data_IF_380356253581
#
_entry.id   IF_380356253581
#
_cell.length_a   1.000
_cell.length_b   1.000
_cell.length_c   1.000
_cell.angle_alpha   90.00
_cell.angle_beta   90.00
_cell.angle_gamma   90.00
#
_symmetry.space_group_name_H-M   'P 1'
#
loop_
_entity.id
_entity.type
_entity.pdbx_description
1 polymer ?
#
# COMPACT_ATOMS: atom_id res chain seq x y z
N UNK A 1 -5.27 23.33 2.43
CA UNK A 1 -4.23 23.37 3.16
C UNK A 1 -3.96 23.74 4.44
N UNK A 2 -4.67 22.58 5.32
CA UNK A 2 -4.17 22.62 6.80
C UNK A 2 -3.48 21.07 7.06
N UNK A 3 -2.05 22.13 7.29
CA UNK A 3 -1.10 20.64 7.73
C UNK A 3 -1.15 20.24 8.45
N UNK A 4 -2.48 19.18 9.31
CA UNK A 4 -2.67 18.54 9.80
C UNK A 4 -1.92 17.82 10.21
N UNK A 5 -1.04 17.72 11.49
CA UNK A 5 -0.18 16.82 12.21
C UNK A 5 -0.74 15.95 12.58
N UNK A 6 -0.01 14.37 12.56
CA UNK A 6 -0.95 13.52 13.05
C UNK A 6 -0.60 13.20 14.27
N UNK A 7 -0.15 14.33 15.03
CA UNK A 7 -0.18 14.49 16.47
C UNK A 7 -1.19 15.62 17.20
N UNK A 8 -1.60 15.76 16.33
CA UNK A 8 -3.20 16.41 16.59
C UNK A 8 -3.89 15.73 17.12
N UNK A 9 -4.99 15.72 18.07
CA UNK A 9 -6.43 15.05 18.46
C UNK A 9 -7.22 14.65 17.47
N UNK A 10 -7.71 13.59 16.99
CA UNK A 10 -9.08 13.43 16.22
C UNK A 10 -9.78 14.39 16.18
N UNK A 11 -9.82 14.67 14.92
CA UNK A 11 -11.07 15.97 14.91
C UNK A 11 -12.67 15.12 15.79
N UNK A 12 -12.76 13.75 15.23
CA UNK A 12 -13.83 12.48 16.17
C UNK A 12 -13.08 11.55 16.18
N UNK A 13 -13.55 11.43 17.60
CA UNK A 13 -13.70 10.35 17.41
C UNK A 13 -14.71 9.34 17.96
N UNK A 14 -15.10 7.72 17.16
CA UNK A 14 -16.52 7.29 16.74
C UNK A 14 -16.11 5.81 17.81
N UNK A 15 -17.18 5.16 18.68
CA UNK A 15 -16.86 4.02 18.59
C UNK A 15 -17.58 2.82 17.90
N UNK A 16 -16.87 2.48 17.42
CA UNK A 16 -17.63 1.30 16.52
C UNK A 16 -18.73 -0.14 17.51
N UNK A 17 -19.90 0.11 16.69
CA UNK A 17 -20.82 -0.99 17.02
C UNK A 17 -20.70 -3.00 16.52
N UNK A 18 -20.85 -3.61 17.15
CA UNK A 18 -20.72 -4.69 16.74
C UNK A 18 -21.99 -4.64 15.83
N UNK A 19 -21.56 -5.59 14.70
CA UNK A 19 -22.68 -5.40 13.48
C UNK A 19 -23.46 -6.82 13.39
N UNK A 20 -23.08 -7.55 14.22
CA UNK A 20 -23.27 -9.04 14.32
C UNK A 20 -22.69 -9.17 15.31
N UNK A 21 -23.19 -10.28 16.84
CA UNK A 21 -22.53 -10.80 17.11
C UNK A 21 -22.09 -12.68 16.76
N UNK A 22 -22.10 -12.58 15.69
CA UNK A 22 -21.72 -13.95 15.25
C UNK A 22 -20.45 -14.00 14.13
N UNK A 23 -20.68 -12.60 13.56
CA UNK A 23 -19.60 -12.51 12.08
C UNK A 23 -18.42 -11.71 12.60
N UNK A 24 -17.94 -11.34 13.68
CA UNK A 24 -17.05 -10.60 13.99
C UNK A 24 -16.86 -9.29 13.27
N UNK A 25 -18.06 -8.83 12.74
CA UNK A 25 -17.74 -7.16 11.89
C UNK A 25 -18.16 -6.09 13.50
N UNK A 26 -17.24 -5.11 12.72
CA UNK A 26 -17.60 -3.83 13.66
C UNK A 26 -17.93 -2.40 12.92
N UNK A 27 -18.69 -2.21 12.98
CA UNK A 27 -18.90 -0.62 11.76
C UNK A 27 -19.53 0.39 13.00
N UNK A 28 -19.57 1.78 12.00
CA UNK A 28 -20.01 2.90 12.42
C UNK A 28 -20.59 3.46 11.67
N UNK A 29 -21.05 4.31 11.44
CA UNK A 29 -21.90 5.28 10.26
C UNK A 29 -21.44 6.89 10.79
N UNK A 30 -20.37 7.19 10.24
CA UNK A 30 -20.35 8.92 10.22
C UNK A 30 -20.92 9.89 9.19
N UNK A 31 -20.98 11.06 9.65
CA UNK A 31 -22.14 11.87 8.64
C UNK A 31 -21.79 13.28 8.82
N UNK A 32 -21.64 14.02 7.93
CA UNK A 32 -21.03 15.55 7.60
C UNK A 32 -19.49 15.36 7.64
N UNK A 33 -18.85 14.36 6.65
CA UNK A 33 -17.96 14.49 6.58
C UNK A 33 -17.54 15.47 5.50
N UNK A 34 -15.77 16.22 5.10
CA UNK A 34 -15.67 16.66 3.92
C UNK A 34 -15.79 15.27 2.96
N UNK A 35 -15.52 15.83 1.96
CA UNK A 35 -15.63 15.02 0.91
C UNK A 35 -14.61 14.26 0.29
N UNK A 36 -13.24 15.44 1.00
CA UNK A 36 -11.64 15.07 0.75
C UNK A 36 -11.08 15.28 1.78
N UNK A 37 -9.91 14.84 1.85
CA UNK A 37 -8.52 14.76 2.86
C UNK A 37 -8.97 14.22 4.22
N UNK A 38 -10.04 13.42 3.77
CA UNK A 38 -10.37 12.42 5.26
C UNK A 38 -9.62 11.44 5.76
N UNK A 39 -8.63 11.73 6.96
CA UNK A 39 -7.74 10.92 7.17
C UNK A 39 -8.01 9.65 8.35
N UNK A 40 -8.29 8.46 8.40
CA UNK A 40 -8.78 7.54 9.22
C UNK A 40 -7.85 6.46 9.45
N UNK A 41 -8.58 5.79 10.94
CA UNK A 41 -8.12 4.58 11.37
C UNK A 41 -8.81 4.08 12.69
N UNK A 42 -7.97 3.03 13.13
CA UNK A 42 -8.72 2.29 14.22
C UNK A 42 -8.23 2.52 14.99
N UNK A 43 -8.97 2.13 16.69
CA UNK A 43 -8.38 1.64 17.65
C UNK A 43 -8.90 0.62 18.58
N UNK A 44 -8.00 -0.47 19.02
CA UNK A 44 -8.36 -1.49 18.83
C UNK A 44 -8.49 -2.06 21.12
N UNK A 45 -8.82 -2.38 21.22
CA UNK A 45 -9.23 -2.66 22.70
C UNK A 45 -9.34 -4.27 22.76
N UNK A 46 -8.95 -5.11 23.64
CA UNK A 46 -8.87 -6.59 23.90
C UNK A 46 -8.54 -7.21 25.00
N UNK A 47 -9.12 -8.27 24.85
CA UNK A 47 -8.60 -9.10 26.45
C UNK A 47 -7.41 -10.43 26.01
N UNK A 48 -6.68 -10.62 27.13
CA UNK A 48 -5.71 -11.42 26.46
C UNK A 48 -4.51 -11.01 26.44
N UNK A 49 -3.46 -11.56 25.89
CA UNK A 49 -2.07 -10.70 25.36
C UNK A 49 -1.26 -11.55 24.81
N UNK A 50 -0.12 -11.81 24.92
CA UNK A 50 1.22 -12.01 24.03
C UNK A 50 0.58 -14.16 24.03
N UNK A 51 0.61 -14.03 25.80
CA UNK A 51 0.50 -15.80 25.96
C UNK A 51 -0.75 -16.56 24.92
N UNK A 52 -1.42 -15.69 24.89
CA UNK A 52 -2.86 -16.03 24.02
C UNK A 52 -3.13 -15.69 22.70
N UNK A 53 -1.62 -15.36 22.18
CA UNK A 53 -1.78 -15.64 20.52
C UNK A 53 -2.49 -14.10 20.18
N UNK A 54 -2.35 -13.08 20.70
CA UNK A 54 -3.39 -11.36 20.58
C UNK A 54 -1.91 -10.66 20.85
N UNK A 55 -2.30 -9.81 20.15
CA UNK A 55 -1.22 -8.57 20.12
C UNK A 55 -2.06 -7.27 20.55
N UNK A 56 -3.00 -7.13 21.17
CA UNK A 56 -3.46 -5.70 21.47
C UNK A 56 -2.47 -4.57 22.16
N UNK A 57 -2.69 -3.48 21.68
CA UNK A 57 -1.55 -2.75 22.45
C UNK A 57 -2.63 -1.71 23.31
N UNK A 58 -4.06 -1.79 23.35
CA UNK A 58 -4.80 -1.64 24.36
C UNK A 58 -5.55 0.05 23.56
N UNK A 59 -5.42 0.28 22.61
CA UNK A 59 -5.52 0.83 21.61
C UNK A 59 -5.09 2.60 21.94
N UNK A 60 -3.54 2.14 22.06
CA UNK A 60 -2.54 2.84 22.03
C UNK A 60 -2.29 3.76 20.79
N UNK A 61 -1.83 3.01 19.97
CA UNK A 61 -1.82 3.26 18.56
C UNK A 61 -2.89 3.26 17.80
N UNK A 62 -2.80 4.28 16.59
CA UNK A 62 -4.13 4.01 15.63
C UNK A 62 -3.34 3.32 14.20
N UNK A 63 -4.57 1.96 14.21
CA UNK A 63 -4.10 1.27 13.09
C UNK A 63 -4.35 1.29 11.82
N UNK A 64 -4.16 0.82 10.60
CA UNK A 64 -4.39 1.39 9.41
C UNK A 64 -5.53 0.36 8.91
N UNK A 65 -6.29 0.59 8.62
CA UNK A 65 -8.01 0.18 7.88
C UNK A 65 -7.17 -1.24 6.72
N UNK A 66 -7.21 -2.53 7.42
CA UNK A 66 -6.81 -3.49 6.25
C UNK A 66 -7.35 -3.48 4.47
N UNK A 67 -8.88 -2.39 4.78
CA UNK A 67 -9.65 -2.19 3.44
C UNK A 67 -9.59 -1.04 3.11
N UNK A 68 -8.62 -0.18 3.62
CA UNK A 68 -8.51 1.31 3.38
C UNK A 68 -8.20 1.18 1.72
N UNK A 69 -8.69 1.84 0.68
CA UNK A 69 -9.24 1.81 -0.55
C UNK A 69 -8.32 2.63 -1.13
N UNK A 70 -6.97 3.85 -0.25
CA UNK A 70 -5.88 4.42 -0.59
C UNK A 70 -5.50 4.67 1.09
N UNK A 71 -4.13 4.67 0.71
CA UNK A 71 -2.98 4.93 2.31
C UNK A 71 -2.46 6.20 2.03
N UNK A 72 -2.19 7.07 3.09
CA UNK A 72 -2.28 8.28 3.24
C UNK A 72 -0.93 8.05 4.15
N UNK A 73 0.57 8.26 3.77
CA UNK A 73 1.66 9.08 4.59
C UNK A 73 2.84 9.20 3.66
N UNK A 74 3.96 8.69 3.64
CA UNK A 74 4.80 9.48 2.82
C UNK A 74 4.75 9.69 1.40
N UNK A 75 5.08 10.76 0.81
CA UNK A 75 4.43 11.31 -0.06
C UNK A 75 5.73 11.21 -1.55
N UNK A 76 6.71 10.71 -1.26
CA UNK A 76 8.16 10.65 -2.02
C UNK A 76 8.84 9.30 -1.97
N UNK A 77 8.59 8.88 -3.34
CA UNK A 77 10.01 7.55 -3.15
C UNK A 77 11.41 7.68 -2.30
N UNK A 78 11.53 6.93 -1.23
CA UNK A 78 13.08 6.60 -0.57
C UNK A 78 12.90 8.19 -0.27
N UNK A 79 12.08 8.87 -0.16
CA UNK A 79 12.76 10.15 0.63
C UNK A 79 11.74 9.77 2.03
N UNK A 80 12.60 10.42 3.03
CA UNK A 80 12.10 10.70 4.72
C UNK A 80 11.17 12.19 4.71
N UNK A 81 9.61 12.24 4.78
CA UNK A 81 9.27 13.76 5.08
C UNK A 81 8.29 13.77 5.66
N UNK A 82 7.79 14.60 6.51
CA UNK A 82 7.09 15.22 7.82
C UNK A 82 5.24 14.55 7.66
N UNK A 83 5.28 14.56 6.26
CA UNK A 83 3.50 13.70 6.69
C UNK A 83 3.86 12.41 7.03
N UNK A 84 4.63 11.50 7.29
CA UNK A 84 4.80 9.97 7.65
C UNK A 84 5.07 10.10 9.15
N UNK A 85 5.49 10.92 9.94
CA UNK A 85 5.74 11.39 11.16
C UNK A 85 6.50 9.53 11.50
N UNK A 86 7.46 9.72 10.77
CA UNK A 86 8.66 8.41 11.24
C UNK A 86 9.00 8.70 12.74
N UNK A 87 9.24 7.71 13.47
CA UNK A 87 9.85 7.35 14.62
C UNK A 87 10.54 6.59 14.95
N UNK A 88 11.84 6.27 15.09
CA UNK A 88 12.52 5.07 14.70
C UNK A 88 11.98 4.41 16.75
N UNK A 89 12.39 2.83 15.97
CA UNK A 89 11.87 2.11 16.75
C UNK A 89 10.10 1.60 16.30
N UNK A 90 9.70 2.52 16.05
CA UNK A 90 8.16 2.81 15.71
C UNK A 90 7.81 2.37 14.89
N UNK A 91 7.94 3.19 13.00
CA UNK A 91 8.07 3.76 12.10
C UNK A 91 7.36 4.24 11.68
N UNK A 92 6.70 4.49 10.33
CA UNK A 92 6.05 5.46 9.51
C UNK A 92 4.61 5.11 9.93
N UNK A 93 3.62 6.60 10.41
CA UNK A 93 2.62 6.34 10.52
C UNK A 93 2.13 6.44 9.17
N UNK A 94 0.96 5.34 9.13
CA UNK A 94 -0.38 5.30 8.24
C UNK A 94 -1.35 5.76 8.29
N UNK A 95 -2.40 6.01 7.36
CA UNK A 95 -3.78 6.20 7.14
C UNK A 95 -4.79 5.49 6.43
N UNK A 96 -5.84 5.36 6.41
CA UNK A 96 -6.90 5.32 5.34
C UNK A 96 -7.38 6.37 4.71
N UNK A 97 -7.50 6.87 3.31
CA UNK A 97 -8.13 8.06 3.63
C UNK A 97 -8.95 7.79 2.19
N UNK A 98 -9.51 8.37 1.48
CA UNK A 98 -10.74 7.98 0.51
C UNK A 98 -11.32 9.45 -0.11
N UNK A 99 -11.72 9.58 -1.63
CA UNK A 99 -12.15 11.02 -2.08
C UNK A 99 -13.77 10.66 -2.57
N UNK A 100 -14.44 11.25 -1.76
CA UNK A 100 -16.10 11.01 -2.14
C UNK A 100 -16.97 11.87 -2.73
N UNK A 101 -15.41 13.13 -3.36
CA UNK A 101 -15.84 13.78 -4.34
C UNK A 101 -15.38 13.55 -5.77
N UNK A 102 -14.24 12.91 -6.08
CA UNK A 102 -14.16 12.09 -7.02
C UNK A 102 -14.55 11.47 -8.07
N UNK A 103 -14.74 12.03 -8.82
CA UNK A 103 -15.54 11.51 -10.09
C UNK A 103 -14.88 10.10 -10.56
N UNK A 104 -15.85 8.85 -10.81
CA UNK A 104 -15.57 7.98 -11.67
C UNK A 104 -14.78 7.85 -12.94
N UNK A 105 -13.76 7.24 -12.67
CA UNK A 105 -12.31 7.32 -13.81
C UNK A 105 -13.22 7.01 -15.02
N UNK A 106 -12.65 7.87 -16.15
CA UNK A 106 -13.08 8.28 -17.32
C UNK A 106 -12.44 7.12 -18.33
N UNK A 107 -12.35 5.63 -18.22
CA UNK A 107 -11.88 5.55 -19.34
C UNK A 107 -12.25 5.15 -20.87
N UNK A 108 -12.66 6.10 -21.36
CA UNK A 108 -13.08 6.80 -22.40
C UNK A 108 -13.88 5.87 -23.21
N UNK A 109 -14.98 6.38 -24.21
CA UNK A 109 -15.76 5.40 -24.82
C UNK A 109 -15.24 4.10 -25.55
N UNK A 110 -16.39 3.14 -25.47
CA UNK A 110 -16.05 2.31 -26.08
C UNK A 110 -14.26 1.13 -25.79
N UNK A 111 -13.98 1.41 -24.49
CA UNK A 111 -13.04 0.89 -23.80
C UNK A 111 -13.36 -0.89 -23.88
N UNK A 112 -12.43 -1.58 -23.99
CA UNK A 112 -12.69 -2.52 -23.67
C UNK A 112 -11.05 -3.35 -23.00
N UNK A 113 -11.01 -4.76 -22.68
CA UNK A 113 -9.83 -5.22 -21.90
C UNK A 113 -9.05 -5.93 -23.54
N UNK A 114 -7.33 -6.19 -23.38
CA UNK A 114 -7.06 -6.55 -24.50
C UNK A 114 -7.50 -8.13 -24.73
N UNK A 115 -7.52 -8.88 -24.15
CA UNK A 115 -8.40 -10.40 -23.78
C UNK A 115 -7.42 -11.11 -25.29
N UNK A 116 -6.02 -11.35 -24.62
CA UNK A 116 -4.99 -11.91 -25.36
C UNK A 116 -5.40 -13.40 -25.29
N UNK A 117 -5.23 -14.22 -26.03
CA UNK A 117 -5.28 -15.85 -25.94
C UNK A 117 -3.92 -16.07 -25.37
N UNK A 118 -4.19 -16.86 -24.42
CA UNK A 118 -2.61 -17.46 -23.09
C UNK A 118 -2.22 -18.02 -24.62
N UNK A 119 -2.20 -18.48 -25.53
CA UNK A 119 -1.21 -19.25 -26.54
C UNK A 119 -0.21 -18.11 -27.59
N UNK A 120 -0.93 -16.93 -27.35
CA UNK A 120 -0.93 -15.87 -27.76
C UNK A 120 0.25 -14.75 -26.79
N UNK A 121 0.72 -15.27 -25.60
CA UNK A 121 0.61 -14.47 -24.62
C UNK A 121 2.51 -14.59 -24.50
N UNK A 122 2.93 -13.28 -24.51
CA UNK A 122 4.22 -12.90 -24.10
C UNK A 122 4.41 -11.97 -22.96
N UNK A 123 4.62 -12.38 -22.21
CA UNK A 123 4.92 -11.27 -20.50
C UNK A 123 6.65 -10.70 -20.81
N UNK A 124 6.26 -9.65 -20.13
CA UNK A 124 7.47 -8.83 -19.84
C UNK A 124 7.46 -8.62 -18.24
N UNK A 125 7.90 -9.07 -17.50
CA UNK A 125 8.44 -8.74 -16.00
C UNK A 125 9.15 -7.41 -16.02
N UNK A 126 8.56 -6.60 -14.72
CA UNK A 126 9.04 -5.00 -14.83
C UNK A 126 8.47 -4.78 -13.46
N UNK A 127 9.74 -3.94 -12.75
CA UNK A 127 9.25 -2.64 -11.88
C UNK A 127 8.93 -1.33 -12.20
N UNK A 128 7.91 -1.03 -11.84
CA UNK A 128 7.51 0.98 -12.34
C UNK A 128 8.93 1.67 -12.20
N UNK A 129 9.09 1.68 -10.53
CA UNK A 129 10.73 2.31 -10.38
C UNK A 129 11.32 1.97 -11.64
N UNK A 130 11.99 1.00 -11.43
CA UNK A 130 13.02 0.66 -12.47
C UNK A 130 12.67 0.79 -13.94
N UNK A 131 11.64 0.72 -14.26
CA UNK A 131 11.42 0.50 -16.09
C UNK A 131 12.12 1.92 -16.25
N UNK A 132 11.48 3.37 -15.74
CA UNK A 132 11.48 4.48 -16.33
C UNK A 132 12.64 4.78 -15.69
N UNK A 133 13.33 4.44 -14.24
CA UNK A 133 14.04 5.24 -13.27
C UNK A 133 15.24 5.95 -14.34
N UNK A 134 15.59 5.24 -15.44
CA UNK A 134 17.19 5.84 -16.06
C UNK A 134 17.07 7.26 -15.76
N UNK A 135 17.66 7.98 -16.01
CA UNK A 135 18.02 9.67 -17.06
C UNK A 135 17.91 8.84 -18.61
N UNK A 136 17.91 7.91 -19.17
CA UNK A 136 18.13 7.38 -20.72
C UNK A 136 16.60 7.19 -20.68
N UNK A 137 15.56 7.08 -20.05
CA UNK A 137 14.40 6.33 -20.55
C UNK A 137 13.79 7.19 -21.20
N UNK A 138 13.63 8.42 -21.84
CA UNK A 138 13.68 9.73 -23.12
C UNK A 138 12.50 10.06 -22.85
N UNK A 139 11.93 9.91 -21.81
CA UNK A 139 10.51 10.60 -20.76
C UNK A 139 10.32 12.46 -21.35
N UNK A 140 9.57 12.83 -21.26
CA UNK A 140 9.09 14.17 -21.59
C UNK A 140 9.31 15.36 -20.78
N UNK A 141 8.59 14.64 -19.33
CA UNK A 141 8.90 14.96 -18.11
C UNK A 141 9.51 14.17 -16.94
N UNK A 142 10.92 14.19 -17.57
CA UNK A 142 11.91 13.29 -16.55
C UNK A 142 11.88 13.36 -15.27
N UNK A 143 11.97 14.71 -14.85
CA UNK A 143 11.62 15.26 -13.59
C UNK A 143 10.71 14.73 -12.42
N UNK A 144 9.86 15.01 -13.20
CA UNK A 144 8.06 14.28 -12.77
C UNK A 144 7.78 12.61 -12.63
N UNK A 145 8.14 12.53 -13.81
CA UNK A 145 7.35 10.61 -14.52
C UNK A 145 8.46 9.85 -14.48
N UNK A 146 9.81 10.21 -13.94
CA UNK A 146 10.81 9.04 -14.12
C UNK A 146 10.64 8.12 -12.43
N UNK A 147 9.96 6.59 -12.68
CA UNK A 147 9.88 5.62 -12.74
C UNK A 147 8.50 5.57 -12.22
N UNK A 148 7.90 6.74 -12.52
CA UNK A 148 6.48 6.51 -12.32
C UNK A 148 5.20 5.81 -12.79
N UNK A 149 4.25 5.60 -12.68
CA UNK A 149 3.12 5.22 -13.30
C UNK A 149 2.79 6.14 -15.03
N UNK A 150 3.04 7.58 -14.78
CA UNK A 150 3.48 8.14 -15.70
C UNK A 150 4.31 7.86 -16.83
N UNK A 151 5.66 7.30 -16.26
CA UNK A 151 6.74 7.06 -17.11
C UNK A 151 6.33 5.51 -17.60
N UNK A 152 5.63 5.24 -17.33
CA UNK A 152 5.47 3.70 -17.93
C UNK A 152 4.05 4.20 -18.74
N UNK A 153 2.99 4.73 -18.62
CA UNK A 153 2.05 4.91 -19.85
C UNK A 153 3.09 5.67 -20.78
N UNK A 154 4.03 6.65 -20.95
CA UNK A 154 4.99 7.47 -22.01
C UNK A 154 5.37 6.68 -22.86
N UNK A 155 5.89 5.15 -22.08
CA UNK A 155 6.73 4.13 -22.69
C UNK A 155 5.72 3.23 -22.99
N UNK A 156 4.57 3.34 -23.06
CA UNK A 156 3.78 1.81 -23.76
C UNK A 156 4.03 2.17 -25.30
N UNK A 157 4.32 2.67 -25.55
CA UNK A 157 4.37 2.70 -27.37
C UNK A 157 5.85 1.76 -27.73
N UNK A 158 6.80 2.21 -26.98
CA UNK A 158 8.02 0.68 -26.88
C UNK A 158 7.66 -0.45 -26.41
N UNK A 159 6.67 -0.36 -25.44
CA UNK A 159 6.26 -2.10 -25.05
C UNK A 159 5.97 -3.09 -25.99
N UNK A 160 5.00 -1.98 -26.69
CA UNK A 160 4.27 -2.17 -28.35
C UNK A 160 5.26 -2.49 -28.89
N UNK A 161 5.81 -1.82 -29.37
CA UNK A 161 7.06 -2.27 -30.23
C UNK A 161 8.20 -3.33 -29.77
N UNK A 162 8.13 -3.42 -29.19
CA UNK A 162 9.36 -4.89 -28.37
C UNK A 162 8.30 -5.95 -28.89
N UNK A 163 6.89 -5.93 -29.20
CA UNK A 163 5.94 -6.89 -28.89
C UNK A 163 5.70 -7.71 -28.28
N UNK A 164 5.72 -7.24 -26.81
CA UNK A 164 5.00 -7.79 -25.68
C UNK A 164 3.34 -7.85 -26.01
N UNK A 165 2.62 -9.00 -25.34
CA UNK A 165 1.46 -8.84 -24.95
C UNK A 165 0.85 -8.13 -23.64
N UNK A 166 1.76 -8.89 -22.67
CA UNK A 166 1.09 -8.70 -21.45
C UNK A 166 2.94 -7.81 -20.51
N UNK A 167 2.41 -7.05 -19.58
CA UNK A 167 3.41 -6.24 -18.95
C UNK A 167 3.13 -7.48 -17.24
N UNK A 168 4.29 -7.69 -16.55
CA UNK A 168 3.69 -8.22 -15.82
C UNK A 168 4.32 -7.04 -14.03
N UNK A 169 3.82 -6.49 -13.60
CA UNK A 169 4.33 -5.35 -12.47
C UNK A 169 4.31 -6.30 -11.52
N UNK A 170 5.76 -6.07 -11.26
CA UNK A 170 6.29 -6.55 -9.24
C UNK A 170 5.52 -5.32 -8.36
N UNK A 171 5.87 -5.80 -7.25
CA UNK A 171 4.47 -5.40 -6.48
C UNK A 171 4.23 -3.88 -6.01
N UNK A 172 3.03 -3.62 -6.59
CA UNK A 172 2.27 -2.26 -6.91
C UNK A 172 1.34 -1.75 -5.38
N UNK A 173 0.96 -3.29 -4.71
CA UNK A 173 0.27 -2.27 -3.46
C UNK A 173 1.02 -2.13 -2.40
N UNK A 174 0.60 -0.89 -1.74
CA UNK A 174 1.33 -0.02 -0.46
C UNK A 174 2.28 -0.98 0.12
N UNK A 175 3.68 -0.51 0.46
CA UNK A 175 4.58 -0.81 1.48
C UNK A 175 4.89 -0.05 1.58
N UNK A 176 5.92 0.14 2.97
CA UNK A 176 6.89 0.91 3.65
C UNK A 176 8.46 0.58 2.84
N UNK A 177 9.16 1.39 1.77
CA UNK A 177 10.10 1.12 1.25
C UNK A 177 11.12 1.48 1.45
N UNK A 178 10.94 1.97 2.97
CA UNK A 178 11.68 2.42 3.62
C UNK A 178 11.91 1.55 5.05
N UNK A 179 11.05 0.46 5.21
CA UNK A 179 11.16 0.07 6.43
C UNK A 179 11.70 -0.47 7.36
N UNK A 180 13.15 -0.63 6.94
CA UNK A 180 14.64 -1.60 7.36
C UNK A 180 15.24 0.02 8.56
N UNK A 181 14.62 1.45 8.11
CA UNK A 181 15.43 2.46 8.90
C UNK A 181 14.99 2.70 10.35
N UNK A 182 13.83 2.07 10.38
CA UNK A 182 13.05 2.31 11.38
C UNK A 182 13.66 0.94 12.77
N UNK A 183 14.60 0.02 12.30
CA UNK A 183 15.33 -0.91 13.43
C UNK A 183 16.48 0.54 13.48
N UNK A 184 16.60 1.58 13.25
CA UNK A 184 17.67 2.64 13.81
C UNK A 184 19.10 2.16 12.92
N UNK A 185 19.99 3.48 13.05
CA UNK A 185 21.31 3.44 12.21
C UNK A 185 22.12 1.98 12.66
N UNK A 186 21.76 1.60 13.88
CA UNK A 186 22.81 0.29 14.27
C UNK A 186 22.56 -0.77 13.06
N UNK A 187 21.15 -0.96 13.01
CA UNK A 187 20.99 -2.39 12.34
C UNK A 187 21.32 -2.09 10.86
N UNK A 188 21.94 -3.70 10.46
CA UNK A 188 22.92 -3.73 9.14
C UNK A 188 22.25 -2.81 7.76
N UNK A 189 21.44 -3.08 7.73
CA UNK A 189 20.25 -2.92 6.30
C UNK A 189 19.83 -1.40 6.48
N UNK A 190 19.82 -0.92 7.59
CA UNK A 190 19.13 0.51 7.96
C UNK A 190 19.28 1.21 6.63
N UNK A 191 20.79 1.69 5.88
CA UNK A 191 20.56 1.74 4.46
C UNK A 191 19.88 1.30 3.60
N UNK A 192 19.34 0.28 3.07
CA UNK A 192 18.83 0.01 2.54
C UNK A 192 17.21 0.03 1.68
N UNK A 193 16.84 0.20 0.72
CA UNK A 193 15.55 0.33 0.43
C UNK A 193 15.11 -0.97 0.08
N UNK A 194 13.93 -1.40 0.02
CA UNK A 194 13.11 -2.00 -0.23
C UNK A 194 12.42 -1.60 -1.78
N UNK A 195 13.73 -1.89 -2.96
CA UNK A 195 12.80 -1.84 -4.28
C UNK A 195 11.92 -2.45 -4.71
N UNK A 196 11.81 -3.35 -4.62
CA UNK A 196 11.19 -4.73 -5.32
C UNK A 196 9.49 -4.52 -4.81
N UNK A 197 9.16 -4.23 -3.41
CA UNK A 197 7.99 -4.37 -2.46
C UNK A 197 7.06 -5.66 -2.06
N UNK A 198 7.69 -6.41 -1.83
CA UNK A 198 7.34 -7.48 -1.26
C UNK A 198 7.22 -8.10 0.20
N UNK A 199 6.42 -6.76 0.63
CA UNK A 199 6.34 -6.27 2.18
C UNK A 199 5.29 -5.43 2.61
N UNK A 200 3.73 -6.00 1.90
CA UNK A 200 2.90 -5.33 1.50
C UNK A 200 2.08 -4.45 2.78
N UNK A 201 2.08 -3.40 3.17
CA UNK A 201 1.00 -2.60 4.69
C UNK A 201 -0.52 -3.00 4.22
N UNK A 202 -0.69 -3.04 2.61
CA UNK A 202 -2.39 -3.11 2.52
C UNK A 202 -2.62 -3.63 1.48
N UNK A 203 -3.66 -4.34 1.20
CA UNK A 203 -3.86 -5.31 0.06
C UNK A 203 -4.73 -4.53 -1.02
N UNK A 204 -4.85 -3.28 -0.76
CA UNK A 204 -6.20 -2.68 -1.61
C UNK A 204 -5.95 -1.66 -2.33
N UNK A 205 -4.91 -0.66 -1.67
CA UNK A 205 -4.19 0.83 -2.52
C UNK A 205 -3.51 0.56 -2.96
N UNK A 206 -2.78 0.92 -4.07
CA UNK A 206 -2.20 0.98 -4.97
C UNK A 206 -1.04 1.97 -4.26
N UNK A 207 0.84 2.04 -4.43
CA UNK A 207 1.62 2.56 -4.23
C UNK A 207 1.67 3.65 -4.53
N UNK A 208 1.12 4.66 -3.46
CA UNK A 208 1.16 5.91 -3.80
C UNK A 208 2.44 6.85 -4.59
N UNK A 209 3.27 6.22 -3.81
CA UNK A 209 5.27 6.99 -4.38
C UNK A 209 5.76 6.42 -5.36
N UNK A 210 4.43 5.87 -6.19
CA UNK A 210 4.72 5.57 -7.95
C UNK A 210 3.84 6.36 -8.52
N UNK A 211 2.77 7.31 -7.98
CA UNK A 211 2.78 8.43 -8.53
C UNK A 211 3.53 9.52 -8.41
N UNK A 212 3.74 11.07 -9.26
CA UNK A 212 3.93 12.15 -9.43
C UNK A 212 4.60 12.20 -8.37
N UNK A 213 6.03 13.24 -7.98
CA UNK A 213 6.56 12.89 -6.54
C UNK A 213 5.30 14.21 -5.62
N UNK A 214 4.75 13.91 -4.52
CA UNK A 214 4.05 15.09 -3.87
C UNK A 214 2.58 14.75 -4.34
N UNK A 215 2.26 14.23 -5.24
CA UNK A 215 0.78 13.84 -5.78
C UNK A 215 -0.38 13.30 -4.63
N UNK A 216 0.10 12.82 -3.67
CA UNK A 216 -0.71 12.14 -2.71
C UNK A 216 -1.06 10.78 -3.43
N UNK A 217 -2.55 10.08 -2.88
CA UNK A 217 -2.62 8.49 -3.01
C UNK A 217 -3.68 8.81 -3.67
N UNK A 218 -4.80 9.80 -3.59
CA UNK A 218 -5.94 9.92 -4.66
C UNK A 218 -5.46 9.81 -6.48
N UNK A 219 -4.60 10.91 -6.41
CA UNK A 219 -3.90 11.42 -7.77
C UNK A 219 -2.74 9.96 -8.09
N UNK A 220 -2.05 9.62 -7.47
CA UNK A 220 -0.95 8.33 -7.45
C UNK A 220 -1.95 7.11 -8.06
N UNK A 221 -3.46 6.61 -7.37
CA UNK A 221 -4.68 5.72 -7.88
C UNK A 221 -4.78 5.88 -9.37
N UNK A 222 -4.92 7.80 -9.39
CA UNK A 222 -5.64 8.02 -11.10
C UNK A 222 -4.70 7.55 -11.95
N UNK A 223 -3.56 7.86 -11.74
CA UNK A 223 -1.81 7.59 -12.36
C UNK A 223 -2.07 6.00 -12.77
N UNK A 224 -2.13 5.43 -12.08
CA UNK A 224 -2.28 3.93 -11.81
C UNK A 224 -3.25 3.25 -13.40
N UNK A 225 -4.35 3.83 -13.17
CA UNK A 225 -5.63 3.73 -13.84
C UNK A 225 -5.14 4.30 -15.37
N UNK A 226 -4.32 5.50 -15.37
CA UNK A 226 -4.33 5.92 -16.45
C UNK A 226 -2.75 5.19 -17.41
N UNK A 227 -1.67 4.67 -16.67
CA UNK A 227 -0.89 3.64 -17.03
C UNK A 227 -1.79 2.17 -17.55
N UNK A 228 -2.69 1.82 -17.21
CA UNK A 228 -3.41 0.62 -17.44
C UNK A 228 -4.13 0.91 -18.61
N UNK A 229 -4.66 2.11 -18.89
CA UNK A 229 -5.69 2.72 -19.77
C UNK A 229 -4.59 2.64 -21.23
N UNK A 230 -2.99 3.39 -20.53
CA UNK A 230 -2.57 3.33 -22.26
C UNK A 230 -2.05 2.22 -22.52
N UNK A 231 -1.23 1.29 -21.71
CA UNK A 231 -1.08 -0.08 -22.87
C UNK A 231 -2.12 -0.72 -22.62
N UNK A 232 -3.67 -0.51 -21.92
CA UNK A 232 -4.93 -1.48 -23.08
C UNK A 232 -5.17 -0.72 -23.93
N UNK A 233 -4.61 0.22 -24.51
CA UNK A 233 -4.87 1.25 -25.91
C UNK A 233 -3.81 0.56 -26.63
N UNK A 234 -2.92 -0.06 -26.37
CA UNK A 234 -1.87 -0.85 -26.84
C UNK A 234 -1.95 -2.04 -26.79
N UNK A 235 -3.29 -2.85 -26.56
CA UNK A 235 -3.52 -4.22 -26.79
C UNK A 235 -2.31 -5.42 -25.52
N UNK A 236 -1.85 -4.08 -24.69
CA UNK A 236 -0.92 -4.57 -23.80
C UNK A 236 -1.75 -4.70 -22.44
N UNK A 237 -1.91 -6.58 -22.18
CA UNK A 237 -2.38 -6.34 -20.65
C UNK A 237 -1.62 -6.26 -19.02
N UNK A 238 -2.09 -6.30 -18.25
CA UNK A 238 -1.65 -5.80 -16.54
C UNK A 238 -1.65 -7.09 -16.11
N UNK A 239 -0.74 -7.73 -15.74
CA UNK A 239 -0.59 -8.48 -14.51
C UNK A 239 0.23 -7.78 -13.09
N UNK A 240 -0.67 -8.16 -12.38
CA UNK A 240 -0.02 -7.27 -11.13
C UNK A 240 0.93 -8.67 -10.45
N UNK A 241 1.90 -9.00 -9.92
CA UNK A 241 2.33 -10.04 -8.80
C UNK A 241 1.84 -9.16 -7.59
N UNK A 242 1.33 -10.45 -6.82
CA UNK A 242 0.82 -10.30 -5.77
C UNK A 242 1.47 -11.10 -4.79
N UNK A 243 1.48 -10.48 -2.71
CA UNK A 243 1.88 -11.15 -2.02
C UNK A 243 0.59 -11.18 -1.11
N UNK A 244 0.13 -12.28 -0.73
CA UNK A 244 -0.49 -12.60 0.30
C UNK A 244 -0.40 -13.61 1.18
N UNK A 245 1.03 -13.94 1.15
CA UNK A 245 1.50 -14.81 2.46
C UNK A 245 2.01 -14.33 3.73
N UNK A 246 2.56 -12.91 3.43
CA UNK A 246 2.61 -12.49 4.71
C UNK A 246 2.49 -11.12 4.41
N UNK A 247 3.01 -10.12 5.51
CA UNK A 247 3.08 -8.67 5.62
C UNK A 247 4.30 -7.84 6.05
N UNK A 248 4.01 -6.37 5.33
CA UNK A 248 5.33 -5.74 6.38
C UNK A 248 5.19 -5.92 7.83
N UNK A 249 3.95 -6.64 8.91
CA UNK A 249 4.23 -6.17 9.95
C UNK A 249 5.38 -7.30 10.75
N UNK A 250 5.86 -8.47 9.81
CA UNK A 250 7.01 -9.26 10.15
C UNK A 250 6.42 -10.22 11.49
N UNK A 251 7.69 -10.76 11.65
CA UNK A 251 7.58 -11.84 12.70
C UNK A 251 7.16 -10.74 14.54
N UNK A 252 7.16 -11.24 15.32
CA UNK A 252 7.12 -10.86 16.80
C UNK A 252 8.93 -10.34 17.30
N UNK A 253 9.85 -10.50 16.48
CA UNK A 253 10.93 -9.73 16.91
C UNK A 253 11.14 -8.42 16.06
N UNK A 254 11.19 -7.32 16.32
CA UNK A 254 11.25 -6.46 15.63
C UNK A 254 9.35 -6.19 15.08
N UNK A 255 8.90 -6.59 15.38
CA UNK A 255 7.73 -6.15 14.77
C UNK A 255 7.42 -4.88 14.24
N UNK A 256 6.36 -4.77 13.39
CA UNK A 256 6.02 -3.93 12.68
C UNK A 256 4.40 -3.44 12.65
N UNK A 257 4.48 -2.93 14.43
CA UNK A 257 2.64 -2.73 14.58
C UNK A 257 1.96 -1.50 13.83
N UNK A 258 1.32 -1.74 12.49
CA UNK A 258 0.64 -1.08 11.55
C UNK A 258 -1.04 -1.28 11.79
N UNK A 259 -1.19 -3.07 11.52
CA UNK A 259 -2.60 -3.28 11.10
C UNK A 259 -3.30 -4.16 11.72
N UNK A 260 -2.86 -5.43 10.66
CA UNK A 260 -4.29 -6.66 11.26
C UNK A 260 -3.49 -7.33 12.80
N UNK A 261 -2.59 -7.11 13.04
CA UNK A 261 -1.43 -7.72 13.94
C UNK A 261 -2.19 -6.80 15.62
N UNK A 262 -2.79 -5.84 15.29
CA UNK A 262 -3.25 -4.40 16.56
C UNK A 262 -5.05 -5.08 16.47
N UNK A 263 -5.56 -5.67 15.30
CA UNK A 263 -6.79 -5.81 14.61
C UNK A 263 -7.58 -6.65 15.22
N UNK A 264 -6.36 -8.06 14.90
CA UNK A 264 -7.18 -9.32 15.12
C UNK A 264 -6.04 -10.16 15.11
N UNK A 265 -5.18 -10.62 15.42
CA UNK A 265 -3.61 -11.00 15.45
C UNK A 265 -3.68 -12.91 14.82
N UNK A 266 -5.10 -13.27 15.87
CA UNK A 266 -4.87 -14.75 15.74
C UNK A 266 -6.08 -15.15 14.38
N UNK A 267 -6.70 -14.15 13.81
CA UNK A 267 -7.52 -14.74 12.26
C UNK A 267 -6.24 -14.11 11.42
N UNK A 268 -5.79 -13.12 11.31
CA UNK A 268 -5.05 -12.89 10.53
C UNK A 268 -3.62 -13.48 10.18
N UNK A 269 -2.88 -13.65 11.30
CA UNK A 269 -1.81 -14.61 11.30
C UNK A 269 -1.59 -16.29 11.72
N UNK A 270 -1.11 -17.08 11.05
CA UNK A 270 -0.98 -18.54 11.41
C UNK A 270 0.26 -18.20 12.76
N UNK A 271 -0.35 -18.92 14.14
CA UNK A 271 0.04 -19.10 15.31
C UNK A 271 0.41 -20.63 15.51
N UNK A 272 1.35 -20.81 15.89
CA UNK A 272 1.37 -22.59 16.74
C UNK A 272 0.50 -22.42 17.71
N UNK A 273 -0.78 -23.23 17.37
CA UNK A 273 -1.42 -23.24 18.91
C UNK A 273 -1.48 -24.37 19.95
N UNK A 274 -0.01 -25.26 19.65
CA UNK A 274 0.87 -25.51 20.80
C UNK A 274 1.39 -24.92 21.84
N UNK A 275 1.69 -23.80 21.20
CA UNK A 275 3.01 -22.84 21.50
C UNK A 275 2.20 -21.41 21.27
N UNK A 276 1.48 -21.43 21.78
CA UNK A 276 0.50 -19.63 21.61
C UNK A 276 1.67 -18.38 21.86
N UNK A 277 2.64 -18.75 21.67
CA UNK A 277 3.60 -17.36 21.91
C UNK A 277 4.36 -17.21 21.11
N UNK A 278 4.30 -18.02 19.63
CA UNK A 278 4.80 -17.84 18.16
C UNK A 278 4.43 -18.23 16.85
N UNK A 279 4.38 -16.72 16.27
CA UNK A 279 3.61 -17.01 14.75
C UNK A 279 4.64 -18.23 13.94
N UNK A 280 3.84 -18.79 13.16
CA UNK A 280 4.27 -19.40 12.19
C UNK A 280 5.04 -19.29 10.65
N UNK A 281 6.70 -19.05 10.87
CA UNK A 281 6.98 -18.24 9.46
C UNK A 281 7.56 -19.17 8.46
N UNK A 282 6.28 -19.37 7.71
CA UNK A 282 6.63 -20.74 5.90
C UNK A 282 6.65 -19.81 5.09
N UNK A 283 7.13 -18.03 5.08
CA UNK A 283 7.23 -17.35 4.11
C UNK A 283 8.93 -16.87 3.91
N UNK A 284 9.44 -16.92 5.44
CA UNK A 284 10.79 -16.34 5.49
C UNK A 284 10.85 -15.08 5.80
N UNK A 285 9.85 -14.25 6.13
CA UNK A 285 9.29 -12.97 5.96
C UNK A 285 8.88 -12.59 7.73
N UNK A 286 8.84 -13.26 8.53
CA UNK A 286 8.32 -12.94 9.96
C UNK A 286 7.89 -14.23 10.64
#
# INVERSE_FOLDING_TARGET
ENDATMTDPPAVELECQRVDQNNGIWAVAATNLPGRGILYGFRVWGEGGWDTGYRWDQGKRVLLDPYAPLVHGRTTWATRDTVEHFEEGVGSRWRGTFDLDEQPFDWGPGYSKPNVPWEDTVVYEMSVRAYTGSPTSRLTHPELTRGTYYGVAERADHLASLGVTAVELLPVFEYDELEFQRLGSSYPRSHLINAWGYSHLSFMSPMSRFGTPGCGPVEAARQFKEMVKSLHARGIEVILDVVYNHTVEGGDVEAYHISWRGIDNKAYYMINMAEYDMMCNYSGCG
#
